data_IF_965415745778
#
_entry.id   IF_965415745778
#
_cell.length_a   1.000
_cell.length_b   1.000
_cell.length_c   1.000
_cell.angle_alpha   90.00
_cell.angle_beta   90.00
_cell.angle_gamma   90.00
#
_symmetry.space_group_name_H-M   'P 1'
#
loop_
_entity.id
_entity.type
_entity.pdbx_description
1 polymer ?
#
# COMPACT_ATOMS: atom_id res chain seq x y z
N UNK A 1 -10.97 6.76 -8.59
CA UNK A 1 -9.34 5.98 -8.48
C UNK A 1 -9.47 5.61 -7.20
N UNK A 2 -8.76 4.30 -7.96
CA UNK A 2 -8.59 3.20 -6.46
C UNK A 2 -7.22 3.14 -5.88
N UNK A 3 -7.58 2.86 -4.32
CA UNK A 3 -6.28 3.25 -3.45
C UNK A 3 -5.64 1.73 -2.98
N UNK A 4 -4.61 1.26 -2.89
CA UNK A 4 -3.93 0.10 -2.02
C UNK A 4 -3.40 0.54 -0.72
N UNK A 5 -3.90 -0.39 0.29
CA UNK A 5 -3.30 -0.04 1.53
C UNK A 5 -2.73 -1.05 1.92
N UNK A 6 -1.49 -1.28 2.27
CA UNK A 6 -0.78 -2.18 3.11
C UNK A 6 -0.49 -1.56 4.73
N UNK A 7 -0.77 -2.64 5.37
CA UNK A 7 -1.19 -2.63 6.98
C UNK A 7 -0.22 -3.47 7.35
N UNK A 8 1.11 -2.40 7.88
CA UNK A 8 2.17 -3.10 8.85
C UNK A 8 3.38 -4.00 7.50
N UNK A 9 3.69 -3.93 6.69
CA UNK A 9 4.43 -4.50 5.51
C UNK A 9 5.68 -5.04 6.59
N UNK A 10 5.39 -6.04 6.26
CA UNK A 10 6.59 -6.88 6.52
C UNK A 10 7.89 -7.60 5.67
N UNK A 11 7.48 -7.83 4.35
CA UNK A 11 8.57 -7.70 3.50
C UNK A 11 8.83 -7.31 2.43
N UNK A 12 10.48 -6.18 2.11
CA UNK A 12 10.08 -5.14 1.39
C UNK A 12 10.40 -5.71 -0.18
N UNK A 13 11.16 -6.83 -0.61
CA UNK A 13 10.18 -7.30 -1.63
C UNK A 13 9.14 -6.78 -2.42
N UNK A 14 7.95 -7.30 -1.36
CA UNK A 14 6.65 -7.84 -1.77
C UNK A 14 6.20 -5.65 -1.58
N UNK A 15 6.31 -5.07 -0.91
CA UNK A 15 6.14 -3.43 -1.24
C UNK A 15 6.85 -3.04 -2.21
N UNK A 16 7.76 -3.25 -2.91
CA UNK A 16 8.40 -2.71 -3.79
C UNK A 16 7.49 -3.19 -5.04
N UNK A 17 7.28 -4.13 -5.11
CA UNK A 17 6.73 -5.17 -6.53
C UNK A 17 5.47 -3.87 -6.73
N UNK A 18 4.57 -4.51 -4.95
CA UNK A 18 3.16 -3.83 -5.30
C UNK A 18 3.14 -1.83 -5.44
N UNK A 19 4.43 -1.32 -5.12
CA UNK A 19 5.00 0.26 -5.81
C UNK A 19 5.20 0.27 -7.08
N UNK A 20 5.84 -0.94 -7.90
CA UNK A 20 5.43 -0.96 -9.47
C UNK A 20 4.01 -1.28 -10.07
N UNK A 21 3.48 -1.89 -9.47
CA UNK A 21 1.81 -2.41 -9.83
C UNK A 21 1.09 -1.02 -10.06
N UNK A 22 1.23 -0.14 -8.62
CA UNK A 22 0.34 0.67 -8.34
C UNK A 22 1.02 2.27 -9.34
N UNK A 23 2.36 2.32 -9.96
CA UNK A 23 2.71 2.88 -10.93
C UNK A 23 1.99 2.51 -12.11
N UNK A 24 2.39 1.58 -12.63
CA UNK A 24 1.46 0.53 -14.26
C UNK A 24 0.21 0.76 -14.05
N UNK A 25 -0.17 0.74 -12.69
CA UNK A 25 -1.87 0.90 -12.91
C UNK A 25 -2.74 2.18 -12.38
N UNK A 26 -2.05 3.27 -12.18
CA UNK A 26 -2.38 4.58 -11.84
C UNK A 26 -2.89 4.54 -10.18
N UNK A 27 -2.66 3.79 -9.71
CA UNK A 27 -3.74 3.63 -8.35
C UNK A 27 -2.22 4.04 -7.16
N UNK A 28 -3.23 5.06 -6.53
CA UNK A 28 -2.71 5.45 -5.00
C UNK A 28 -2.01 4.21 -4.05
N UNK A 29 -1.18 4.30 -3.46
CA UNK A 29 -0.34 3.75 -2.59
C UNK A 29 -0.61 3.83 -1.01
N UNK A 30 -0.93 3.34 0.02
CA UNK A 30 -0.66 3.82 1.24
C UNK A 30 -0.10 2.61 2.06
N UNK A 31 0.95 3.15 2.64
CA UNK A 31 1.31 2.12 3.62
C UNK A 31 1.16 2.70 5.43
N UNK A 32 0.72 1.78 6.11
CA UNK A 32 0.28 1.93 8.03
C UNK A 32 1.29 0.88 8.63
N UNK A 33 2.23 2.14 9.29
CA UNK A 33 3.37 2.06 10.00
C UNK A 33 2.67 0.92 11.47
N UNK A 34 3.81 0.29 11.90
CA UNK A 34 5.21 0.20 11.57
C UNK A 34 5.43 -0.82 10.59
N UNK A 35 6.40 -0.52 9.73
CA UNK A 35 6.43 -1.41 8.81
C UNK A 35 7.78 -2.37 9.12
N UNK A 36 8.40 -3.70 9.08
CA UNK A 36 9.27 -4.80 8.98
C UNK A 36 10.42 -4.17 8.93
N UNK A 37 10.33 -3.25 8.03
CA UNK A 37 11.70 -3.05 6.82
C UNK A 37 12.17 -1.57 7.82
N UNK A 38 13.26 -1.25 7.35
CA UNK A 38 13.62 0.30 7.05
C UNK A 38 13.28 0.54 5.65
N UNK A 39 12.70 1.69 5.67
CA UNK A 39 12.69 2.66 4.50
C UNK A 39 14.23 3.09 4.05
N UNK A 40 14.10 2.85 2.83
CA UNK A 40 15.36 2.94 2.09
C UNK A 40 15.11 3.55 0.69
N UNK A 41 14.87 4.91 0.09
CA UNK A 41 14.52 5.46 -1.18
C UNK A 41 16.57 4.64 -1.90
N UNK A 42 17.18 4.45 -1.26
CA UNK A 42 18.27 3.88 -2.51
C UNK A 42 18.29 2.58 -3.00
N UNK A 43 17.15 1.78 -1.96
CA UNK A 43 17.03 0.05 -2.11
C UNK A 43 15.64 -0.01 -3.36
N UNK A 44 15.02 0.70 -3.30
CA UNK A 44 13.66 0.90 -4.01
C UNK A 44 14.36 2.19 -5.49
N UNK A 45 14.89 2.65 -5.41
CA UNK A 45 16.07 3.10 -6.73
C UNK A 45 16.23 2.11 -7.55
N UNK A 46 17.17 1.33 -6.46
CA UNK A 46 18.00 -0.39 -7.52
C UNK A 46 16.85 -1.04 -7.55
N UNK A 47 15.65 -0.97 -7.49
CA UNK A 47 14.57 -1.78 -8.41
C UNK A 47 14.09 -1.36 -9.39
N UNK A 48 14.34 0.03 -10.13
CA UNK A 48 14.23 0.18 -10.96
C UNK A 48 13.33 1.49 -10.93
N UNK A 49 12.56 1.66 -9.79
CA UNK A 49 11.68 2.59 -9.56
C UNK A 49 12.27 3.99 -9.77
N UNK A 50 11.11 4.55 -10.62
CA UNK A 50 11.45 5.88 -11.28
C UNK A 50 10.94 7.17 -10.03
N UNK A 51 11.46 8.07 -9.53
CA UNK A 51 10.94 9.23 -8.61
C UNK A 51 9.95 9.57 -8.59
N UNK A 52 9.07 10.03 -9.99
CA UNK A 52 7.72 10.29 -10.03
C UNK A 52 6.90 8.74 -9.65
N UNK A 53 7.54 7.36 -9.74
CA UNK A 53 6.27 5.94 -9.02
C UNK A 53 6.47 6.50 -7.59
N UNK A 54 7.30 6.79 -6.70
CA UNK A 54 7.02 7.29 -5.42
C UNK A 54 6.27 8.34 -4.93
N UNK A 55 5.65 9.13 -5.86
CA UNK A 55 5.03 10.65 -5.97
C UNK A 55 3.92 10.23 -5.17
N UNK A 56 3.04 9.27 -5.38
CA UNK A 56 1.98 8.42 -5.33
C UNK A 56 1.87 7.54 -3.91
N UNK A 57 3.13 7.44 -3.29
CA UNK A 57 2.85 6.74 -1.77
C UNK A 57 3.04 7.52 -0.83
N UNK A 58 1.68 7.57 0.48
CA UNK A 58 1.64 8.19 1.32
C UNK A 58 2.11 6.98 2.64
N UNK A 59 2.80 7.51 4.07
CA UNK A 59 2.62 7.08 4.99
C UNK A 59 2.00 7.29 5.89
N UNK A 60 1.60 6.42 6.93
CA UNK A 60 0.54 6.35 8.00
C UNK A 60 1.27 6.23 9.07
N UNK A 61 0.90 6.86 10.19
CA UNK A 61 1.79 6.64 11.62
C UNK A 61 0.99 5.08 12.26
N UNK A 62 -0.39 5.11 12.09
CA UNK A 62 -1.40 3.84 12.32
C UNK A 62 -2.96 4.15 11.55
N UNK A 63 -3.04 2.92 11.50
CA UNK A 63 -5.12 3.11 10.76
C UNK A 63 -5.69 4.05 11.22
N UNK A 64 -5.35 4.76 12.69
CA UNK A 64 -6.52 5.58 12.87
C UNK A 64 -6.15 7.16 12.20
N UNK A 65 -4.94 7.43 11.76
CA UNK A 65 -4.27 8.37 11.52
C UNK A 65 -4.61 7.93 9.89
N UNK A 66 -4.85 7.01 9.13
CA UNK A 66 -5.33 6.61 7.76
C UNK A 66 -6.51 6.89 7.68
N UNK A 67 -7.15 6.72 8.45
CA UNK A 67 -8.71 7.16 8.48
C UNK A 67 -9.12 8.32 8.38
N UNK A 68 -8.62 8.71 9.18
CA UNK A 68 -8.89 10.44 9.80
C UNK A 68 -8.41 11.59 8.34
N UNK A 69 -7.67 10.81 7.58
CA UNK A 69 -6.89 11.37 6.42
C UNK A 69 -7.04 11.53 5.08
N UNK A 70 -7.68 9.88 4.77
CA UNK A 70 -7.59 9.66 3.63
C UNK A 70 -9.67 9.95 4.06
N UNK A 71 -9.94 9.52 4.64
CA UNK A 71 -11.62 9.09 4.62
C UNK A 71 -12.13 8.74 3.57
N UNK A 72 -11.60 7.04 3.74
CA UNK A 72 -12.17 6.15 2.45
C UNK A 72 -13.50 5.84 2.46
N UNK A 73 -14.52 6.49 1.46
CA UNK A 73 -16.05 6.29 1.35
C UNK A 73 -16.32 4.45 1.77
N UNK A 74 -15.61 3.81 1.17
CA UNK A 74 -15.55 1.93 0.65
C UNK A 74 -14.23 1.82 0.89
N UNK A 75 -14.12 0.79 2.25
CA UNK A 75 -12.92 -0.04 2.60
C UNK A 75 -13.39 -1.73 2.23
N UNK A 76 -12.49 -2.23 1.67
CA UNK A 76 -12.52 -3.75 1.21
C UNK A 76 -11.28 -4.55 1.65
N UNK A 77 -11.18 -5.28 2.57
CA UNK A 77 -9.94 -5.99 3.26
C UNK A 77 -9.94 -7.05 3.06
N UNK A 78 -8.56 -7.60 2.17
CA UNK A 78 -8.30 -9.00 1.81
C UNK A 78 -8.10 -10.03 2.94
N UNK A 79 -8.86 -11.28 3.27
CA UNK A 79 -8.79 -11.65 4.44
C UNK A 79 -9.34 -13.44 4.57
N UNK A 80 -8.61 -14.33 4.15
CA UNK A 80 -8.78 -15.44 4.34
C UNK A 80 -10.29 -16.43 5.52
N UNK A 81 -10.28 -14.92 6.25
CA UNK A 81 -11.88 -15.50 7.23
C UNK A 81 -12.86 -14.80 6.31
N UNK A 82 -12.77 -14.35 5.10
CA UNK A 82 -13.70 -13.50 4.75
C UNK A 82 -15.23 -14.96 4.62
N UNK A 83 -16.40 -14.71 4.42
CA UNK A 83 -17.22 -15.79 4.03
C UNK A 83 -17.43 -15.69 1.79
N UNK A 84 -17.37 -16.82 1.90
CA UNK A 84 -17.44 -17.05 0.01
C UNK A 84 -18.52 -16.48 -0.12
N UNK A 85 -18.25 -15.28 -1.12
CA UNK A 85 -19.59 -14.35 -1.55
C UNK A 85 -20.66 -15.60 -1.58
N UNK A 86 -21.80 -15.87 -1.59
CA UNK A 86 -23.24 -16.45 -2.27
C UNK A 86 -22.88 -16.63 -3.29
N UNK A 87 -22.97 -17.51 -3.81
CA UNK A 87 -22.75 -18.27 -5.28
C UNK A 87 -24.45 -17.68 -5.88
N UNK A 88 -25.13 -17.25 -7.10
CA UNK A 88 -26.41 -17.07 -7.08
C UNK A 88 -27.01 -18.78 -7.47
#
# INVERSE_FOLDING_TARGET
>A
MLNIVLFEPEIPPNTGNIIRLCANTGFRLHIIEPMGFTWDDKRLRRAGLDYHEFAAVQRHHDYAAFVAAENPQRLFALTTKARPPIAP
#
